data_IF_396672484583
#
_entry.id   IF_396672484583
#
_cell.length_a   1.000
_cell.length_b   1.000
_cell.length_c   1.000
_cell.angle_alpha   90.00
_cell.angle_beta   90.00
_cell.angle_gamma   90.00
#
_symmetry.space_group_name_H-M   'P 1'
#
loop_
_entity.id
_entity.type
_entity.pdbx_description
1 polymer ?
#
# COMPACT_ATOMS: atom_id res chain seq x y z
N UNK A 1 11.96 15.34 -40.03
CA UNK A 1 10.43 14.79 -39.82
C UNK A 1 10.30 15.07 -38.42
N UNK A 2 8.50 15.93 -38.34
CA UNK A 2 8.47 16.82 -36.67
C UNK A 2 8.10 15.00 -35.77
N UNK A 3 8.84 14.47 -35.08
CA UNK A 3 8.10 14.00 -33.81
C UNK A 3 6.84 14.29 -33.22
N UNK A 4 5.32 14.15 -33.05
CA UNK A 4 4.52 14.28 -32.45
C UNK A 4 4.29 13.85 -31.30
N UNK A 5 4.94 14.73 -29.92
CA UNK A 5 3.98 14.62 -29.17
C UNK A 5 2.53 14.26 -28.22
N UNK A 6 3.26 12.65 -28.15
CA UNK A 6 2.87 11.78 -27.55
C UNK A 6 3.59 11.03 -26.24
N UNK A 7 3.79 11.63 -25.21
CA UNK A 7 4.12 11.30 -23.87
C UNK A 7 3.57 12.03 -22.90
N UNK A 8 2.42 12.60 -22.70
CA UNK A 8 1.31 13.02 -21.38
C UNK A 8 1.25 12.12 -20.82
N UNK A 9 1.73 11.02 -19.97
CA UNK A 9 0.94 10.32 -18.99
C UNK A 9 2.00 9.55 -18.19
N UNK A 10 3.17 10.83 -17.45
CA UNK A 10 4.16 10.51 -16.46
C UNK A 10 3.58 9.52 -15.31
N UNK A 11 2.56 8.86 -14.90
CA UNK A 11 2.61 7.38 -14.00
C UNK A 11 3.81 6.78 -13.66
N UNK A 12 4.29 7.58 -13.15
CA UNK A 12 5.55 7.27 -11.89
C UNK A 12 4.98 6.39 -10.56
N UNK A 13 3.88 5.81 -10.89
CA UNK A 13 3.51 4.93 -9.34
C UNK A 13 4.55 4.26 -9.21
N UNK A 14 5.88 4.80 -8.38
CA UNK A 14 6.70 4.30 -7.65
C UNK A 14 6.00 3.16 -6.69
N UNK A 15 5.87 1.98 -7.29
CA UNK A 15 5.48 0.64 -6.11
C UNK A 15 6.45 0.54 -5.21
N UNK A 16 6.68 0.89 -4.29
CA UNK A 16 7.00 0.83 -3.25
C UNK A 16 6.83 -0.26 -2.57
N UNK A 17 6.78 -1.36 -2.24
CA UNK A 17 6.51 -2.63 -1.93
C UNK A 17 7.28 -3.31 -1.14
N UNK A 18 6.69 -4.36 0.14
CA UNK A 18 7.31 -4.70 0.99
C UNK A 18 7.29 -6.08 1.65
N UNK A 19 7.91 -7.22 1.55
CA UNK A 19 7.12 -8.22 1.97
C UNK A 19 7.17 -8.53 4.01
N UNK A 20 5.79 -8.94 4.66
CA UNK A 20 5.64 -9.09 5.66
C UNK A 20 5.58 -10.62 5.85
N UNK A 21 5.59 -11.28 6.96
CA UNK A 21 5.20 -12.69 7.76
C UNK A 21 4.52 -12.59 8.67
N UNK A 22 2.99 -12.78 8.32
CA UNK A 22 2.22 -12.96 9.70
C UNK A 22 1.01 -14.29 9.71
N UNK A 23 0.79 -14.62 10.18
CA UNK A 23 0.15 -16.36 10.24
C UNK A 23 -1.50 -16.62 9.92
N UNK A 24 -1.95 -17.60 9.17
CA UNK A 24 -3.23 -18.04 8.74
C UNK A 24 -4.13 -16.98 7.74
N UNK A 25 -4.51 -15.72 8.37
CA UNK A 25 -5.23 -14.23 7.46
C UNK A 25 -4.85 -13.41 7.29
N UNK A 26 -4.28 -13.40 5.75
CA UNK A 26 -4.16 -11.94 4.98
C UNK A 26 -5.22 -10.53 4.97
N UNK A 27 -5.31 -10.04 5.51
CA UNK A 27 -6.28 -8.55 5.71
C UNK A 27 -5.78 -7.44 5.59
N UNK A 28 -6.63 -6.47 5.36
CA UNK A 28 -6.29 -5.08 5.52
C UNK A 28 -5.96 -4.30 6.91
N UNK A 29 -6.33 -5.20 7.59
CA UNK A 29 -7.02 -4.76 9.13
C UNK A 29 -6.25 -5.64 10.22
N UNK A 30 -5.13 -6.18 9.57
CA UNK A 30 -4.23 -7.05 10.22
C UNK A 30 -3.11 -5.90 10.95
N UNK A 31 -2.57 -5.76 11.76
CA UNK A 31 -1.57 -5.48 12.37
C UNK A 31 0.01 -5.42 11.45
N UNK A 32 0.29 -6.40 10.99
CA UNK A 32 1.39 -6.90 10.05
C UNK A 32 1.16 -6.35 8.62
N UNK A 33 0.03 -5.95 8.18
CA UNK A 33 -0.36 -5.07 6.75
C UNK A 33 -0.41 -3.60 7.05
N UNK A 34 -0.76 -3.40 8.65
CA UNK A 34 -0.80 -1.74 8.65
C UNK A 34 0.66 -0.88 8.56
N UNK A 35 1.30 -1.66 9.89
CA UNK A 35 2.44 -1.89 10.16
C UNK A 35 3.48 -1.55 9.27
N UNK A 36 3.18 -2.32 7.86
CA UNK A 36 4.12 -2.84 6.73
C UNK A 36 3.14 -1.54 6.10
N UNK A 37 2.05 -1.25 5.57
CA UNK A 37 1.87 -0.38 4.85
C UNK A 37 2.17 1.32 5.44
N UNK A 38 2.23 1.53 6.38
CA UNK A 38 2.78 2.58 7.20
C UNK A 38 4.64 2.67 6.66
N UNK A 39 5.06 1.85 6.60
CA UNK A 39 6.32 1.62 6.21
C UNK A 39 6.76 1.95 4.86
N UNK A 40 5.80 1.38 4.20
CA UNK A 40 5.77 1.62 2.84
C UNK A 40 5.49 3.26 2.67
N UNK A 41 4.32 3.87 3.05
CA UNK A 41 4.07 5.05 2.96
C UNK A 41 5.48 5.99 3.53
N UNK A 42 5.88 6.08 4.44
CA UNK A 42 6.79 6.87 4.84
C UNK A 42 8.14 6.58 3.97
N UNK A 43 8.31 4.91 3.50
CA UNK A 43 9.56 5.17 2.30
C UNK A 43 9.13 5.56 1.39
N UNK A 44 8.07 5.86 0.88
CA UNK A 44 7.38 6.62 -0.66
C UNK A 44 7.67 8.10 -0.35
N UNK A 45 7.13 9.21 0.68
CA UNK A 45 7.46 10.52 0.91
C UNK A 45 9.11 11.01 1.59
N UNK A 46 10.04 9.82 1.47
CA UNK A 46 11.28 10.03 2.08
C UNK A 46 11.50 10.02 3.03
N UNK A 47 10.84 10.22 4.68
CA UNK A 47 10.83 11.03 5.69
C UNK A 47 9.93 10.05 6.77
N UNK A 48 10.07 9.77 8.04
CA UNK A 48 8.99 9.23 9.05
C UNK A 48 8.33 10.26 9.21
N UNK A 49 7.43 10.75 8.84
CA UNK A 49 5.98 11.78 9.21
C UNK A 49 4.55 10.86 9.82
N UNK A 50 4.30 9.92 9.25
CA UNK A 50 3.34 8.94 9.66
C UNK A 50 3.45 8.09 10.70
N UNK A 51 2.77 7.69 11.85
CA UNK A 51 3.10 7.27 13.03
C UNK A 51 2.34 6.11 13.01
N UNK A 52 1.15 6.03 12.51
CA UNK A 52 -0.01 5.28 12.69
C UNK A 52 -0.73 4.80 11.34
N UNK A 53 -1.78 4.14 10.89
CA UNK A 53 -2.91 4.23 10.20
C UNK A 53 -4.19 4.01 10.92
N UNK A 54 -5.03 5.19 10.84
CA UNK A 54 -6.29 4.79 11.31
C UNK A 54 -7.46 4.57 10.12
N UNK A 55 -8.76 4.43 10.78
CA UNK A 55 -10.15 4.18 10.06
C UNK A 55 -9.66 3.23 8.37
N UNK A 56 -9.01 2.14 8.66
CA UNK A 56 -8.52 1.16 8.30
C UNK A 56 -9.81 0.53 7.47
N UNK A 57 -10.00 0.00 6.31
CA UNK A 57 -11.09 -0.19 5.56
C UNK A 57 -10.67 -1.00 4.13
N UNK A 58 -11.36 -2.04 3.95
CA UNK A 58 -11.41 -3.01 2.72
C UNK A 58 -12.45 -2.37 1.71
N UNK A 59 -12.00 -1.76 0.83
CA UNK A 59 -12.39 -0.84 -0.47
C UNK A 59 -12.75 -2.72 -1.46
N UNK A 60 -12.00 -3.27 -1.58
CA UNK A 60 -12.38 -4.77 -2.66
C UNK A 60 -11.41 -5.31 -1.83
N UNK A 61 -12.25 -7.01 -2.28
CA UNK A 61 -11.44 -7.95 -2.31
C UNK A 61 -11.34 -8.99 -3.36
N UNK A 62 -10.26 -10.06 -3.64
CA UNK A 62 -10.18 -10.81 -4.91
C UNK A 62 -9.92 -11.96 -3.83
N UNK A 63 -10.63 -12.84 -3.42
CA UNK A 63 -10.22 -13.74 -2.59
C UNK A 63 -9.81 -14.94 -3.53
N UNK A 64 -10.21 -15.21 -4.59
CA UNK A 64 -9.19 -16.45 -5.66
C UNK A 64 -7.93 -15.86 -5.81
N UNK A 65 -7.67 -14.41 -6.20
CA UNK A 65 -6.15 -14.30 -6.24
C UNK A 65 -5.31 -14.03 -4.43
N UNK A 66 -5.93 -14.10 -3.63
CA UNK A 66 -5.07 -13.54 -2.05
C UNK A 66 -5.41 -12.00 -2.01
N UNK A 67 -5.91 -11.19 -3.21
CA UNK A 67 -5.58 -9.56 -3.08
C UNK A 67 -6.79 -8.70 -2.63
N UNK A 68 -6.16 -7.61 -1.32
CA UNK A 68 -7.26 -6.67 -0.74
C UNK A 68 -7.05 -5.46 -0.74
N UNK A 69 -7.92 -4.71 -1.38
CA UNK A 69 -7.58 -3.65 -1.79
C UNK A 69 -8.05 -2.75 -0.63
N UNK A 70 -6.70 -2.07 -0.09
CA UNK A 70 -7.08 -1.28 1.67
C UNK A 70 -7.23 0.57 1.66
N UNK A 71 -7.73 1.06 1.98
CA UNK A 71 -7.74 2.46 2.29
C UNK A 71 -8.01 2.92 3.84
N UNK A 72 -7.07 3.89 4.27
CA UNK A 72 -6.92 4.13 5.40
C UNK A 72 -6.18 5.58 5.58
N UNK A 73 -6.22 5.84 6.72
CA UNK A 73 -5.91 7.37 6.88
C UNK A 73 -4.25 7.32 7.83
N UNK A 74 -3.21 7.85 7.27
CA UNK A 74 -2.04 7.96 7.61
C UNK A 74 -1.43 9.05 8.60
N UNK A 75 -1.98 8.69 9.93
CA UNK A 75 -1.76 10.32 11.04
C UNK A 75 -0.47 10.28 11.24
N UNK A 76 0.21 11.52 11.29
CA UNK A 76 1.52 11.87 12.46
C UNK A 76 1.46 12.98 12.33
N UNK A 77 2.79 13.39 12.29
CA UNK A 77 3.59 14.98 12.06
C UNK A 77 3.42 15.48 10.96
N UNK A 78 2.98 15.22 9.90
CA UNK A 78 2.43 15.51 8.40
C UNK A 78 1.03 16.30 8.67
N UNK A 79 0.05 15.80 9.72
CA UNK A 79 -1.45 15.97 9.62
C UNK A 79 -1.92 14.43 9.41
N UNK A 80 -2.92 14.60 8.67
CA UNK A 80 -3.63 13.55 8.09
C UNK A 80 -3.72 13.63 6.54
N UNK A 81 -3.41 11.76 6.26
CA UNK A 81 -3.85 11.41 4.48
C UNK A 81 -4.21 10.48 4.39
N UNK A 82 -5.05 10.51 3.56
CA UNK A 82 -6.11 9.25 2.92
C UNK A 82 -5.10 8.40 2.20
N UNK A 83 -4.83 6.89 2.87
CA UNK A 83 -3.68 6.15 2.02
C UNK A 83 -4.60 5.13 1.08
N UNK A 84 -4.10 4.49 -0.44
CA UNK A 84 -4.54 3.21 -1.07
C UNK A 84 -3.38 2.93 -0.83
N UNK A 85 -3.18 1.18 -0.95
CA UNK A 85 -2.88 -0.26 -0.80
C UNK A 85 -3.49 -1.35 -1.03
N UNK A 86 -2.75 -2.37 -1.49
CA UNK A 86 -2.84 -3.24 -1.77
C UNK A 86 -2.61 -4.00 -0.62
N UNK A 87 -3.14 -5.48 -0.37
CA UNK A 87 -2.40 -6.32 0.37
C UNK A 87 -2.17 -7.61 -0.50
N UNK A 88 -1.16 -8.38 -0.67
CA UNK A 88 -1.36 -9.81 -1.74
C UNK A 88 -0.78 -10.57 -1.08
N UNK A 89 -1.31 -11.74 -0.86
CA UNK A 89 -0.88 -13.06 -0.08
C UNK A 89 0.38 -13.43 -1.47
N UNK A 90 1.05 -14.30 -0.71
CA UNK A 90 2.62 -14.51 -1.99
C UNK A 90 2.73 -15.89 -1.94
N UNK A 91 3.08 -16.66 -2.99
CA UNK A 91 2.64 -18.21 -3.14
C UNK A 91 2.59 -19.08 -1.87
N UNK A 92 3.51 -18.52 -1.38
CA UNK A 92 4.00 -19.46 -0.29
C UNK A 92 2.74 -19.96 0.52
N UNK A 93 2.11 -18.25 0.58
CA UNK A 93 1.10 -18.47 1.64
C UNK A 93 1.19 -18.30 3.05
N UNK A 94 2.53 -17.61 3.25
CA UNK A 94 3.02 -17.43 4.48
C UNK A 94 3.97 -16.06 4.88
N UNK A 95 3.97 -15.37 3.52
CA UNK A 95 4.39 -13.96 3.30
C UNK A 95 3.14 -13.44 2.80
N UNK A 96 3.40 -12.14 2.78
CA UNK A 96 2.37 -10.75 1.84
C UNK A 96 3.45 -9.78 2.07
N UNK A 97 2.84 -9.14 0.37
CA UNK A 97 3.30 -8.06 0.07
C UNK A 97 2.35 -6.80 0.13
N UNK A 98 2.26 -5.90 0.49
CA UNK A 98 1.89 -4.36 0.71
C UNK A 98 2.25 -3.62 -0.73
N UNK A 99 1.61 -3.35 -1.29
CA UNK A 99 2.16 -2.17 -2.40
C UNK A 99 1.00 -0.76 -2.09
N UNK A 100 1.91 0.45 -2.08
CA UNK A 100 1.20 1.74 -2.55
C UNK A 100 0.77 2.05 -3.59
N UNK A 101 -1.05 2.70 -3.96
CA UNK A 101 -1.86 2.81 -5.01
C UNK A 101 -1.42 4.20 -5.22
N UNK A 102 -1.91 4.68 -4.37
CA UNK A 102 -1.98 6.50 -4.01
C UNK A 102 -1.69 6.81 -2.35
N UNK A 103 -0.76 7.73 -2.44
CA UNK A 103 -0.75 8.61 -1.01
C UNK A 103 -0.21 10.11 -1.49
#
# INVERSE_FOLDING_TARGET
>A
MKLSQWMKSSILTAMVGLTGCNESTVNCNSDGAKALALQVVNQHVGWAMYEQLENVRTQRQNTQRGVYLCAAEATGKAGSVTVIYSVQLADDKKSFVVTLLNG
#
